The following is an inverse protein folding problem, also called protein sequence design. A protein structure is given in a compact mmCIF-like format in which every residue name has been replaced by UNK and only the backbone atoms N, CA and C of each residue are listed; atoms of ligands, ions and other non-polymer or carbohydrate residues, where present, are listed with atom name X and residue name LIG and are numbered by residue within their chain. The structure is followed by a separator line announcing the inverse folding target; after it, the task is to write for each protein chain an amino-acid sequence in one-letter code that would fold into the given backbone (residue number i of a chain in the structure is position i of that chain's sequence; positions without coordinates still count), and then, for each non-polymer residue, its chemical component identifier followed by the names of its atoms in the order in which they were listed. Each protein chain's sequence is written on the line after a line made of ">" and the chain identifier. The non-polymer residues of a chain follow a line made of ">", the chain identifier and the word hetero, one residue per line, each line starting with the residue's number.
data_IF_717823989317
#
_entry.id   IF_717823989317
#
_cell.length_a   1.000
_cell.length_b   1.000
_cell.length_c   1.000
_cell.angle_alpha   90.00
_cell.angle_beta   90.00
_cell.angle_gamma   90.00
#
_symmetry.space_group_name_H-M   'P 1'
#
loop_
_entity.id
_entity.type
_entity.pdbx_description
1 polymer ?
#
# COMPACT_ATOMS: atom_id res chain seq x y z
N UNK A 1 15.06 3.52 11.02
CA UNK A 1 14.98 4.40 10.31
C UNK A 1 13.71 4.42 9.94
N UNK A 2 12.91 5.39 9.38
CA UNK A 2 11.54 5.62 8.14
C UNK A 2 12.16 5.83 7.20
N UNK A 3 12.44 4.55 6.20
CA UNK A 3 12.61 4.29 5.33
C UNK A 3 11.11 4.86 3.84
N UNK A 4 12.00 6.19 3.40
CA UNK A 4 10.50 6.84 2.76
C UNK A 4 11.19 5.88 1.16
N UNK A 5 9.89 6.08 0.61
CA UNK A 5 10.08 5.26 -0.97
C UNK A 5 10.43 6.39 -1.98
N UNK A 6 10.79 6.27 -2.79
CA UNK A 6 11.32 7.21 -3.77
C UNK A 6 9.92 6.99 -5.00
N UNK A 7 9.73 7.83 -5.69
CA UNK A 7 8.80 8.18 -7.04
C UNK A 7 8.17 6.48 -7.84
N UNK A 8 9.65 5.96 -8.18
CA UNK A 8 9.87 5.10 -9.35
C UNK A 8 8.96 3.72 -7.93
N UNK A 9 9.64 3.60 -6.47
CA UNK A 9 9.33 2.41 -5.80
C UNK A 9 7.55 2.73 -5.20
N UNK A 10 7.82 4.01 -5.61
CA UNK A 10 5.78 3.95 -5.18
C UNK A 10 4.90 3.59 -6.13
N UNK A 11 5.40 4.58 -7.40
CA UNK A 11 5.07 3.35 -9.21
C UNK A 11 5.01 1.94 -9.09
N UNK A 12 5.98 1.25 -8.37
CA UNK A 12 5.96 -0.33 -8.82
C UNK A 12 5.05 -0.75 -7.60
N UNK A 13 5.06 -0.15 -6.18
CA UNK A 13 4.07 -0.35 -5.77
C UNK A 13 2.68 -0.36 -5.53
N UNK A 14 2.11 1.04 -6.31
CA UNK A 14 0.99 1.22 -6.97
C UNK A 14 0.39 -0.04 -8.03
N UNK A 15 1.55 0.04 -9.42
CA UNK A 15 0.76 -1.42 -9.78
C UNK A 15 0.68 -3.02 -9.28
N UNK A 16 1.61 -2.73 -7.83
CA UNK A 16 1.29 -4.21 -7.48
C UNK A 16 0.20 -4.30 -6.39
N UNK A 17 0.10 -3.25 -5.71
CA UNK A 17 -1.66 -3.00 -4.88
C UNK A 17 -2.82 -2.69 -6.06
N UNK A 18 -2.66 -2.38 -7.20
CA UNK A 18 -4.03 -2.80 -8.18
C UNK A 18 -4.03 -4.06 -8.81
N UNK A 19 -3.06 -4.49 -8.94
CA UNK A 19 -3.42 -5.95 -8.87
C UNK A 19 -3.70 -6.81 -7.93
N UNK A 20 -3.95 -6.82 -6.99
CA UNK A 20 -3.83 -7.24 -5.72
C UNK A 20 -5.37 -7.10 -4.88
N UNK A 21 -5.77 -5.39 -5.58
CA UNK A 21 -6.97 -5.45 -4.53
C UNK A 21 -8.07 -4.81 -5.47
N UNK A 22 -9.30 -4.57 -4.65
CA UNK A 22 -10.46 -4.13 -5.43
C UNK A 22 -10.66 -2.65 -4.41
N UNK A 23 -11.43 -1.80 -4.54
CA UNK A 23 -11.74 -1.39 -3.40
C UNK A 23 -12.16 -1.71 -1.83
N UNK A 24 -12.73 -2.46 -2.00
CA UNK A 24 -13.70 -3.15 -1.35
C UNK A 24 -12.73 -3.65 -0.21
N UNK A 25 -11.45 -4.67 -0.66
CA UNK A 25 -10.91 -5.87 -0.10
C UNK A 25 -9.36 -4.39 0.57
N UNK A 26 -9.13 -3.84 -0.16
CA UNK A 26 -8.06 -2.47 0.10
C UNK A 26 -8.99 -1.44 1.10
N UNK A 27 -10.42 -1.48 1.31
CA UNK A 27 -10.79 -0.44 2.76
C UNK A 27 -10.70 -1.91 4.11
N UNK A 28 -11.30 -2.78 3.38
CA UNK A 28 -11.26 -3.99 4.57
C UNK A 28 -9.58 -4.04 5.17
N UNK A 29 -8.67 -4.13 4.21
CA UNK A 29 -7.08 -4.20 5.25
C UNK A 29 -7.11 -2.98 5.58
N UNK A 30 -7.34 -1.75 5.27
CA UNK A 30 -6.65 -0.52 5.88
C UNK A 30 -7.61 -0.44 7.44
N UNK A 31 -8.73 -0.29 7.04
CA UNK A 31 -9.46 -0.58 8.80
C UNK A 31 -8.91 -1.56 9.76
N UNK A 32 -9.16 -2.96 9.46
CA UNK A 32 -9.09 -4.08 9.57
C UNK A 32 -7.28 -4.25 10.48
N UNK A 33 -6.46 -4.28 9.59
CA UNK A 33 -4.72 -4.18 9.63
C UNK A 33 -4.45 -2.94 10.34
N UNK A 34 -4.65 -1.92 9.86
CA UNK A 34 -3.83 -0.59 10.21
C UNK A 34 -4.44 0.16 11.08
N UNK A 35 -5.78 -0.17 11.56
CA UNK A 35 -7.14 0.77 12.53
C UNK A 35 -6.97 2.09 11.95
N UNK A 36 -7.38 2.30 10.67
CA UNK A 36 -7.48 3.66 9.84
C UNK A 36 -8.83 3.18 9.11
N UNK A 37 -8.94 4.45 8.66
CA UNK A 37 -9.97 5.36 8.00
C UNK A 37 -9.89 5.20 6.65
N UNK A 38 -9.95 4.50 5.52
CA UNK A 38 -9.38 4.63 3.89
C UNK A 38 -10.20 6.11 3.82
N UNK A 39 -11.48 6.67 4.27
CA UNK A 39 -12.31 8.14 4.08
C UNK A 39 -11.34 8.90 4.45
N UNK A 40 -10.67 8.88 5.69
CA UNK A 40 -10.32 10.00 6.12
C UNK A 40 -8.68 10.55 5.49
N UNK A 41 -7.78 9.23 4.38
CA UNK A 41 -6.95 9.01 4.05
C UNK A 41 -7.31 9.77 2.52
N UNK A 42 -8.35 9.62 1.33
CA UNK A 42 -8.74 10.34 0.35
C UNK A 42 -10.16 10.21 0.21
N UNK A 43 -10.52 11.37 -0.64
CA UNK A 43 -11.74 11.45 -1.17
C UNK A 43 -11.86 11.40 -2.70
N UNK A 44 -10.62 10.79 -3.18
CA UNK A 44 -10.63 10.23 -4.29
C UNK A 44 -11.37 9.29 -5.11
N UNK A 45 -12.04 9.14 -5.83
CA UNK A 45 -12.73 8.12 -7.18
C UNK A 45 -12.15 7.78 -7.82
N UNK A 46 -12.04 6.28 -7.70
CA UNK A 46 -11.12 5.49 -8.73
C UNK A 46 -10.05 4.68 -7.73
N UNK A 47 -10.10 3.57 -7.96
CA UNK A 47 -9.25 2.43 -7.67
C UNK A 47 -7.59 2.88 -7.53
N UNK A 48 -7.05 3.20 -8.86
CA UNK A 48 -5.70 3.71 -8.77
C UNK A 48 -5.45 5.32 -8.06
N UNK A 49 -6.71 6.69 -8.19
CA UNK A 49 -6.45 7.04 -7.35
C UNK A 49 -5.77 6.84 -6.25
N UNK A 50 -7.53 6.32 -5.66
CA UNK A 50 -7.31 5.51 -4.21
C UNK A 50 -5.92 5.39 -3.56
N UNK A 51 -5.42 4.13 -4.26
CA UNK A 51 -4.23 3.60 -4.12
C UNK A 51 -2.88 4.73 -4.15
N UNK A 52 -3.08 5.26 -5.19
CA UNK A 52 -1.76 6.33 -5.24
C UNK A 52 -1.98 7.75 -3.60
N UNK A 53 -3.31 8.00 -3.70
CA UNK A 53 -3.29 9.15 -2.29
C UNK A 53 -2.85 7.88 -0.90
N UNK A 54 -3.04 7.14 -0.88
CA UNK A 54 -2.79 5.70 0.56
C UNK A 54 -1.50 5.65 0.61
N UNK A 55 -0.52 5.15 -0.51
CA UNK A 55 0.71 5.30 -0.56
C UNK A 55 1.58 6.70 -0.83
N UNK A 56 1.01 7.66 -0.80
CA UNK A 56 1.68 8.72 -0.91
C UNK A 56 1.88 9.27 0.41
N UNK A 57 0.38 9.46 0.91
CA UNK A 57 0.16 9.68 2.42
C UNK A 57 0.96 8.73 3.39
N UNK A 58 0.73 7.29 3.46
CA UNK A 58 1.69 6.41 4.19
C UNK A 58 3.33 6.67 4.17
N UNK A 59 3.98 6.96 2.95
CA UNK A 59 5.18 7.32 2.63
C UNK A 59 5.47 8.65 3.94
N UNK A 60 4.45 10.33 3.33
CA UNK A 60 4.52 11.13 3.92
C UNK A 60 4.86 10.80 5.60
N UNK A 61 3.62 10.29 5.79
CA UNK A 61 3.47 10.15 7.42
C UNK A 61 4.28 8.95 7.74
N UNK A 62 5.05 7.92 7.13
CA UNK A 62 5.84 7.34 7.61
C UNK A 62 5.82 6.07 8.36
N UNK A 63 4.28 5.78 8.07
CA UNK A 63 3.94 4.22 7.67
C UNK A 63 3.85 3.16 6.54
N UNK A 64 4.64 3.63 5.98
CA UNK A 64 4.95 2.74 4.29
C UNK A 64 4.82 1.49 4.25
N UNK A 65 5.65 1.01 6.08
CA UNK A 65 6.65 -0.62 5.84
C UNK A 65 4.97 -1.46 6.62
N UNK A 66 4.78 -0.01 6.83
CA UNK A 66 3.66 -1.32 7.79
C UNK A 66 2.28 -1.34 6.63
N UNK A 67 1.97 -0.32 5.88
CA UNK A 67 1.48 -0.80 4.56
C UNK A 67 1.75 -1.76 3.56
N UNK A 68 2.51 -1.91 3.46
CA UNK A 68 3.31 -2.86 2.81
C UNK A 68 3.05 -4.27 3.50
N UNK A 69 3.88 -4.39 4.50
CA UNK A 69 3.52 -5.55 5.49
C UNK A 69 2.20 -6.06 5.09
N UNK A 70 1.18 -5.28 6.04
CA UNK A 70 -0.10 -5.48 6.10
C UNK A 70 -0.52 -6.06 4.54
N UNK A 71 -0.56 -5.29 3.67
CA UNK A 71 -0.87 -6.09 1.86
C UNK A 71 0.08 -7.20 1.88
N UNK A 72 0.79 -7.36 1.75
CA UNK A 72 1.70 -8.49 1.54
C UNK A 72 0.98 -9.86 2.72
N UNK A 73 0.31 -9.68 3.70
CA UNK A 73 0.34 -10.52 5.12
C UNK A 73 -1.46 -10.86 4.47
N UNK A 74 -1.80 -10.07 4.00
CA UNK A 74 -3.55 -9.59 3.82
C UNK A 74 -3.63 -10.29 1.91
N UNK A 75 -2.95 -10.30 1.86
CA UNK A 75 -3.01 -10.39 0.08
C UNK A 75 -1.50 -12.24 -0.45
N UNK A 76 -1.85 -13.05 0.23
CA UNK A 76 -0.73 -13.92 -0.16
C UNK A 76 -0.47 -14.37 -1.21
N UNK A 77 -2.14 -14.52 -1.84
CA UNK A 77 -1.85 -15.16 -3.25
C UNK A 77 -1.51 -14.57 -4.41
N UNK A 78 -1.02 -13.39 -4.23
CA UNK A 78 -0.85 -12.13 -5.73
C UNK A 78 0.74 -12.08 -5.58
N UNK A 79 1.03 -13.15 -6.25
CA UNK A 79 2.99 -13.23 -6.09
C UNK A 79 3.75 -11.62 -6.87
N UNK A 80 2.99 -10.77 -7.21
CA UNK A 80 4.06 -9.64 -7.67
C UNK A 80 3.50 -8.64 -6.99
N UNK A 81 2.68 -8.39 -5.64
CA UNK A 81 2.56 -7.88 -4.57
C UNK A 81 3.73 -8.51 -3.88
N UNK A 82 4.02 -10.16 -3.52
CA UNK A 82 4.87 -10.33 -2.49
C UNK A 82 6.52 -9.92 -3.28
N UNK A 83 6.84 -10.33 -4.38
CA UNK A 83 8.11 -9.72 -4.93
C UNK A 83 8.20 -8.37 -4.87
N UNK A 84 7.29 -7.49 -5.07
CA UNK A 84 7.43 -5.98 -4.71
C UNK A 84 7.74 -5.84 -3.26
N UNK A 85 6.85 -6.82 -2.68
CA UNK A 85 6.64 -6.07 -0.91
C UNK A 85 8.14 -6.75 -0.59
N UNK A 86 8.42 -7.50 -0.95
CA UNK A 86 10.22 -8.34 -0.17
C UNK A 86 11.22 -6.81 -0.67
N UNK A 87 10.74 -6.86 -2.04
CA UNK A 87 11.99 -5.84 -2.20
C UNK A 87 12.13 -4.62 -1.24
N UNK A 88 11.11 -3.87 -1.54
CA UNK A 88 10.58 -2.96 -0.81
C UNK A 88 11.27 -2.75 0.60
N UNK A 89 10.60 -4.03 1.40
CA UNK A 89 11.36 -4.06 2.73
C UNK A 89 12.63 -4.23 2.94
N UNK A 90 13.23 -5.24 2.29
CA UNK A 90 14.47 -5.65 2.70
C UNK A 90 15.48 -4.75 2.05
N UNK A 91 15.26 -3.44 1.31
CA UNK A 91 16.20 -2.55 1.05
C UNK A 91 17.12 -2.05 2.64
N UNK A 92 18.41 -1.38 2.92
CA UNK A 92 19.11 -1.23 3.93
C UNK A 92 19.06 0.09 3.67
#
# INVERSE_FOLDING_TARGET
>A
ATTKLSGKELEQLQTALLEAFDLQSIKQMITFKLDKDLNSITTSSGLGNVIFDLITTANKQGWIKQLISCAKDYNSGNQHLQTVADSLLNKR
#
